data_IF_297166455230
#
_entry.id   IF_297166455230
#
_cell.length_a   1.000
_cell.length_b   1.000
_cell.length_c   1.000
_cell.angle_alpha   90.00
_cell.angle_beta   90.00
_cell.angle_gamma   90.00
#
_symmetry.space_group_name_H-M   'P 1'
#
loop_
_entity.id
_entity.type
_entity.pdbx_description
1 polymer ?
#
# COMPACT_ATOMS: atom_id res chain seq x y z
N UNK A 1 13.64 8.17 -15.86
CA UNK A 1 12.74 6.85 -15.39
C UNK A 1 12.61 7.00 -14.11
N UNK A 2 11.41 6.25 -13.83
CA UNK A 2 10.65 6.52 -12.99
C UNK A 2 11.04 5.66 -11.87
N UNK A 3 11.21 4.95 -10.59
CA UNK A 3 11.65 4.19 -10.43
C UNK A 3 10.39 3.56 -9.46
N UNK A 4 10.04 2.50 -9.03
CA UNK A 4 9.53 1.95 -8.82
C UNK A 4 9.00 1.60 -7.17
N UNK A 5 7.82 2.00 -6.09
CA UNK A 5 7.67 2.56 -5.03
C UNK A 5 7.01 1.23 -4.57
N UNK A 6 7.11 0.83 -3.27
CA UNK A 6 6.46 0.00 -2.58
C UNK A 6 5.23 0.76 -2.29
N UNK A 7 4.00 0.40 -2.76
CA UNK A 7 2.32 0.97 -3.06
C UNK A 7 2.14 0.85 -1.32
N UNK A 8 2.72 0.04 -0.33
CA UNK A 8 2.11 -0.35 0.93
C UNK A 8 2.86 0.66 1.77
N UNK A 9 4.00 0.37 1.73
CA UNK A 9 5.21 1.06 2.74
C UNK A 9 5.87 2.83 1.80
N UNK A 10 5.77 2.92 0.88
CA UNK A 10 6.67 3.78 0.08
C UNK A 10 7.93 3.91 -0.25
N UNK A 11 8.45 2.47 0.22
CA UNK A 11 10.07 2.65 -0.24
C UNK A 11 10.48 2.29 -1.41
N UNK A 12 11.78 2.23 -2.18
CA UNK A 12 12.11 2.25 -3.38
C UNK A 12 12.34 0.57 -3.45
N UNK A 13 12.55 -0.10 -2.49
CA UNK A 13 12.90 -1.26 -2.66
C UNK A 13 12.35 -2.89 -2.99
N UNK A 14 11.18 -2.39 -4.25
CA UNK A 14 10.22 -3.37 -4.83
C UNK A 14 10.48 -4.60 -5.31
N UNK A 15 10.39 -5.65 -4.84
CA UNK A 15 11.19 -7.09 -5.54
C UNK A 15 9.68 -8.05 -5.63
N UNK A 16 8.25 -7.34 -4.99
CA UNK A 16 7.46 -8.40 -5.70
C UNK A 16 6.67 -7.24 -6.27
N UNK A 17 5.18 -8.36 -7.21
CA UNK A 17 4.43 -7.77 -7.79
C UNK A 17 2.75 -8.79 -7.31
N UNK A 18 2.12 -8.13 -7.11
CA UNK A 18 0.84 -8.53 -6.64
C UNK A 18 -0.07 -8.18 -8.10
N UNK A 19 -0.53 -9.08 -8.47
CA UNK A 19 -1.68 -8.91 -9.81
C UNK A 19 -2.78 -8.45 -8.81
N UNK A 20 -3.55 -7.52 -9.06
CA UNK A 20 -4.86 -6.93 -8.49
C UNK A 20 -5.97 -6.37 -9.51
N UNK A 21 -6.63 -6.21 -9.82
CA UNK A 21 -7.93 -5.33 -10.80
C UNK A 21 -7.62 -4.12 -10.16
N UNK A 22 -8.10 -3.29 -11.44
CA UNK A 22 -8.19 -1.69 -11.27
C UNK A 22 -9.67 -1.21 -10.28
N UNK A 23 -9.56 -0.10 -8.82
CA UNK A 23 -10.59 -0.11 -8.70
C UNK A 23 -10.48 1.51 -7.72
N UNK A 24 -11.86 2.05 -7.46
CA UNK A 24 -11.99 3.27 -7.06
C UNK A 24 -11.35 3.15 -5.43
N UNK A 25 -10.05 3.88 -5.08
CA UNK A 25 -9.41 3.63 -4.15
C UNK A 25 -9.86 4.44 -2.74
N UNK A 26 -10.36 5.80 -3.11
CA UNK A 26 -11.23 7.17 -2.73
C UNK A 26 -11.47 8.17 -3.89
N UNK A 27 -12.09 8.32 -2.53
CA UNK A 27 -12.90 10.33 -3.40
C UNK A 27 -12.87 11.27 -1.86
N UNK A 28 -12.10 12.31 -2.25
CA UNK A 28 -11.91 13.29 -0.62
C UNK A 28 -11.91 14.69 -1.27
N UNK A 29 -12.81 15.23 -1.00
CA UNK A 29 -13.32 16.81 -0.84
C UNK A 29 -13.14 16.83 -3.03
N UNK A 30 -14.04 16.28 -3.26
CA UNK A 30 -14.54 15.35 -4.85
C UNK A 30 -13.13 15.15 -5.84
N UNK A 31 -12.12 14.50 -5.17
CA UNK A 31 -10.98 14.45 -5.80
C UNK A 31 -10.87 12.51 -5.85
N UNK A 32 -11.13 11.72 -6.62
CA UNK A 32 -11.35 10.80 -6.38
C UNK A 32 -10.04 10.37 -7.18
N UNK A 33 -9.32 9.03 -6.59
CA UNK A 33 -8.34 8.62 -6.97
C UNK A 33 -8.60 6.48 -7.00
N UNK A 34 -7.79 6.25 -8.42
CA UNK A 34 -8.00 4.93 -8.88
C UNK A 34 -6.19 4.01 -8.17
N UNK A 35 -6.60 2.90 -7.77
CA UNK A 35 -5.40 2.24 -8.33
C UNK A 35 -6.00 1.66 -8.85
N UNK A 36 -4.75 1.53 -10.21
CA UNK A 36 -4.05 0.92 -11.74
C UNK A 36 -3.99 -0.16 -11.30
N UNK A 37 -4.38 -1.52 -11.96
CA UNK A 37 -3.13 -2.41 -12.10
C UNK A 37 -2.83 -2.81 -10.88
N UNK A 38 -1.40 -3.48 -11.13
CA UNK A 38 -0.97 -4.63 -9.80
C UNK A 38 -0.29 -3.90 -9.31
N UNK A 39 0.17 -4.33 -7.82
CA UNK A 39 0.48 -3.48 -6.53
C UNK A 39 2.18 -3.98 -6.33
N UNK A 40 2.81 -3.13 -6.43
CA UNK A 40 4.18 -3.18 -5.74
C UNK A 40 4.35 -3.42 -4.61
N UNK A 41 5.25 -4.41 -4.27
CA UNK A 41 5.52 -4.56 -2.85
C UNK A 41 6.87 -4.97 -2.52
N UNK A 42 7.54 -4.71 -1.19
CA UNK A 42 8.95 -4.72 -0.90
C UNK A 42 8.95 -5.78 -0.44
N UNK A 43 9.94 -6.58 0.02
CA UNK A 43 10.51 -7.57 0.47
C UNK A 43 9.33 -7.85 2.04
N UNK A 44 9.49 -7.04 2.77
CA UNK A 44 8.88 -6.68 4.40
C UNK A 44 7.53 -6.42 3.96
N UNK A 45 7.03 -5.62 3.45
CA UNK A 45 5.46 -5.68 2.76
C UNK A 45 5.08 -6.90 2.52
N UNK A 46 5.94 -7.67 1.96
CA UNK A 46 5.40 -9.08 0.58
C UNK A 46 5.45 -9.67 2.07
N UNK A 47 6.17 -10.34 2.96
CA UNK A 47 6.04 -10.99 4.30
C UNK A 47 5.14 -10.66 4.92
N UNK A 48 4.48 -9.62 5.55
CA UNK A 48 3.66 -9.44 5.93
C UNK A 48 2.17 -9.89 5.29
N UNK A 49 2.04 -9.19 4.38
CA UNK A 49 0.75 -10.13 3.14
C UNK A 49 0.66 -11.20 3.09
N UNK A 50 1.82 -12.27 3.59
CA UNK A 50 1.66 -13.54 3.25
C UNK A 50 2.08 -14.06 4.47
N UNK A 51 1.82 -13.63 5.39
CA UNK A 51 1.52 -14.22 6.56
C UNK A 51 0.05 -13.40 7.08
N UNK A 52 -0.91 -12.88 6.78
CA UNK A 52 -2.04 -12.12 6.68
C UNK A 52 -1.84 -11.44 8.20
N UNK A 53 -0.50 -10.59 8.47
CA UNK A 53 -0.70 -9.71 9.75
C UNK A 53 -0.63 -8.19 8.80
N UNK A 54 -2.12 -8.09 8.43
CA UNK A 54 -2.71 -6.78 8.35
C UNK A 54 -2.66 -5.61 9.20
N UNK A 55 -2.79 -5.63 10.63
CA UNK A 55 -1.83 -4.91 11.09
C UNK A 55 -0.75 -4.25 10.97
N UNK A 56 0.27 -5.39 11.41
CA UNK A 56 1.68 -4.60 11.26
C UNK A 56 2.07 -4.05 9.60
N UNK A 57 1.60 -4.75 8.23
CA UNK A 57 1.30 -3.86 7.39
C UNK A 57 0.90 -2.58 7.42
N UNK A 58 -0.34 -2.18 7.94
CA UNK A 58 -0.73 -1.20 8.43
C UNK A 58 0.36 0.09 9.07
N UNK A 59 0.38 -0.89 9.76
CA UNK A 59 1.70 -0.31 11.32
C UNK A 59 2.75 0.28 10.25
N UNK A 60 2.98 -0.86 9.73
CA UNK A 60 4.83 -0.23 8.95
C UNK A 60 4.73 0.22 7.93
N UNK A 61 3.23 0.54 6.97
CA UNK A 61 3.04 1.34 5.87
C UNK A 61 2.88 3.54 6.63
N UNK A 62 2.06 2.99 7.77
CA UNK A 62 1.90 4.34 8.78
C UNK A 62 3.64 5.11 9.09
N UNK A 63 4.21 4.18 9.96
CA UNK A 63 5.59 4.20 10.24
C UNK A 63 6.38 5.24 8.95
N UNK A 64 6.71 4.03 7.84
CA UNK A 64 7.28 4.89 6.82
C UNK A 64 6.89 6.05 6.50
N UNK A 65 5.46 6.61 6.41
CA UNK A 65 5.34 7.63 5.34
C UNK A 65 5.02 8.81 6.44
N UNK A 66 4.78 8.67 7.80
CA UNK A 66 5.29 9.37 8.34
C UNK A 66 6.55 9.79 8.99
N UNK A 67 7.60 9.08 8.91
CA UNK A 67 9.19 9.50 8.94
C UNK A 67 9.29 10.25 8.00
N UNK A 68 9.14 9.96 6.58
CA UNK A 68 9.15 10.35 4.95
C UNK A 68 8.55 12.20 5.14
N UNK A 69 7.70 12.20 5.74
CA UNK A 69 6.63 13.55 5.60
C UNK A 69 6.05 13.67 7.06
N UNK A 70 6.97 14.18 8.44
CA UNK A 70 6.73 14.68 9.56
C UNK A 70 5.77 15.33 10.03
N UNK A 71 5.54 15.96 9.04
CA UNK A 71 4.51 17.23 8.89
C UNK A 71 2.79 16.42 9.03
N UNK A 72 2.60 15.32 8.86
CA UNK A 72 1.46 14.17 8.58
C UNK A 72 1.14 13.83 9.79
N UNK A 73 2.36 14.07 11.27
CA UNK A 73 2.24 13.37 12.09
C UNK A 73 0.83 13.74 12.58
N UNK A 74 0.02 14.82 13.06
CA UNK A 74 -1.33 15.70 13.25
C UNK A 74 -2.25 14.49 12.82
N UNK A 75 -2.20 14.28 11.61
CA UNK A 75 -3.13 13.15 11.10
C UNK A 75 -3.07 12.04 11.12
N UNK A 76 -2.57 11.75 11.70
CA UNK A 76 -2.06 9.86 12.51
C UNK A 76 -3.54 9.25 12.29
N UNK A 77 -4.47 9.17 12.76
CA UNK A 77 -5.63 8.93 12.65
C UNK A 77 -6.53 8.52 11.63
N UNK A 78 -6.40 9.93 10.57
CA UNK A 78 -7.10 9.97 9.82
C UNK A 78 -6.48 9.17 8.23
N UNK A 79 -4.88 8.79 8.58
CA UNK A 79 -4.34 8.21 7.69
C UNK A 79 -4.21 6.56 7.99
N UNK A 80 -4.40 6.21 9.30
CA UNK A 80 -4.53 5.02 9.72
C UNK A 80 -6.01 4.32 8.76
N UNK A 81 -7.19 5.27 9.39
CA UNK A 81 -8.14 4.63 8.48
C UNK A 81 -8.21 4.66 6.68
N UNK A 82 -7.74 5.74 6.35
CA UNK A 82 -7.29 5.55 5.10
C UNK A 82 -6.69 4.44 4.26
N UNK A 83 -5.42 4.08 5.44
CA UNK A 83 -4.61 3.27 4.65
C UNK A 83 -5.28 1.42 5.14
N UNK A 84 -5.75 1.81 6.06
CA UNK A 84 -6.68 0.56 6.15
C UNK A 84 -7.69 0.20 5.26
N UNK A 85 -8.15 1.21 5.13
CA UNK A 85 -9.61 0.89 3.87
C UNK A 85 -8.85 0.60 2.44
N UNK A 86 -7.70 1.41 2.01
CA UNK A 86 -6.64 0.82 1.12
C UNK A 86 -6.40 -0.52 1.08
N UNK A 87 -5.82 -1.35 1.99
CA UNK A 87 -5.12 -2.58 2.21
C UNK A 87 -6.42 -3.26 2.19
N UNK A 88 -7.54 -2.94 2.91
CA UNK A 88 -8.89 -3.84 2.29
C UNK A 88 -9.27 -4.16 0.94
N UNK A 89 -9.33 -3.35 0.30
CA UNK A 89 -9.82 -3.03 -1.19
C UNK A 89 -8.41 -3.39 -2.17
N UNK A 90 -7.39 -3.58 -1.52
CA UNK A 90 -6.35 -4.24 -2.35
C UNK A 90 -6.75 -5.87 -2.57
N UNK A 91 -6.91 -6.37 -0.98
CA UNK A 91 -7.00 -7.24 -0.61
C UNK A 91 -8.33 -7.77 -1.46
N UNK A 92 -9.14 -7.39 -1.85
CA UNK A 92 -10.30 -7.94 -2.12
C UNK A 92 -10.52 -8.00 -3.25
N UNK A 93 -9.63 -7.21 -4.30
CA UNK A 93 -9.13 -6.52 -5.91
C UNK A 93 -7.86 -8.06 -5.94
N UNK A 94 -7.08 -8.33 -5.22
CA UNK A 94 -6.17 -9.00 -5.56
C UNK A 94 -6.39 -10.28 -6.34
N UNK A 95 -5.81 -10.72 -7.56
CA UNK A 95 -6.56 -11.77 -8.68
C UNK A 95 -5.62 -13.00 -8.40
N UNK A 96 -4.47 -12.89 -8.50
CA UNK A 96 -3.33 -13.99 -7.90
C UNK A 96 -1.88 -13.79 -6.85
N UNK A 97 -0.86 -14.79 -6.76
CA UNK A 97 -0.13 -14.61 -5.76
C UNK A 97 0.44 -14.18 -6.42
N UNK A 98 1.41 -13.50 -5.42
CA UNK A 98 2.50 -12.41 -5.25
C UNK A 98 3.66 -12.98 -6.91
N UNK A 99 4.47 -12.27 -7.67
CA UNK A 99 5.04 -12.84 -8.76
C UNK A 99 6.44 -11.31 -8.40
N UNK A 100 7.55 -12.38 -8.17
CA UNK A 100 8.83 -12.03 -7.96
C UNK A 100 9.33 -11.45 -9.27
N UNK A 101 9.42 -9.99 -9.09
CA UNK A 101 9.74 -9.13 -10.31
C UNK A 101 11.40 -9.26 -10.51
N UNK A 102 12.67 -9.32 -9.59
CA UNK A 102 13.84 -9.39 -9.06
C UNK A 102 14.54 -10.74 -9.12
#
# INVERSE_FOLDING_TARGET
MSKAICDFCSLPYVVWRYPARTFAAYVVANIGGESVGDWAACEQCHRLIEVGDRAGLMERSLVTLIAEHPEMEPARSELMEHMTSLHVMFFENRTGMALRIV
#
